data_IF_909762931823
#
_entry.id   IF_909762931823
#
_cell.length_a   1.000
_cell.length_b   1.000
_cell.length_c   1.000
_cell.angle_alpha   90.00
_cell.angle_beta   90.00
_cell.angle_gamma   90.00
#
_symmetry.space_group_name_H-M   'P 1'
#
loop_
_entity.id
_entity.type
_entity.pdbx_description
1 polymer ?
#
# COMPACT_ATOMS: atom_id res chain seq x y z
N UNK A 1 -1.17 19.28 -9.80
CA UNK A 1 -2.03 17.81 -9.61
C UNK A 1 -2.38 17.88 -7.93
N UNK A 2 -3.43 17.86 -7.56
CA UNK A 2 -4.15 17.96 -5.91
C UNK A 2 -3.21 16.92 -5.41
N UNK A 3 -2.75 16.59 -4.07
CA UNK A 3 -2.14 15.56 -3.30
C UNK A 3 -3.37 14.67 -3.23
N UNK A 4 -3.51 13.81 -3.04
CA UNK A 4 -4.31 12.82 -2.48
C UNK A 4 -4.33 12.52 -0.61
N UNK A 5 -5.52 12.79 -0.02
CA UNK A 5 -5.34 12.33 1.23
C UNK A 5 -4.85 11.05 1.48
N UNK A 6 -3.67 11.10 2.10
CA UNK A 6 -3.25 9.60 2.95
C UNK A 6 -3.98 8.97 3.83
N UNK A 7 -3.77 7.97 3.81
CA UNK A 7 -4.13 6.90 4.45
C UNK A 7 -3.22 6.71 5.88
N UNK A 8 -3.86 6.35 7.19
CA UNK A 8 -2.87 6.44 8.09
C UNK A 8 -2.63 5.06 8.91
N UNK A 9 -1.66 5.34 9.33
CA UNK A 9 -1.35 3.85 10.64
C UNK A 9 -1.22 4.66 12.01
N UNK A 10 -1.52 4.05 12.63
CA UNK A 10 -0.98 4.07 14.03
C UNK A 10 -0.15 2.48 14.84
N UNK A 11 1.28 2.65 14.94
CA UNK A 11 2.16 1.65 15.73
C UNK A 11 2.53 2.79 16.70
N UNK A 12 3.07 1.34 17.75
CA UNK A 12 3.56 2.47 19.03
C UNK A 12 2.99 3.64 19.56
N UNK A 13 1.72 4.08 19.27
CA UNK A 13 1.48 5.43 19.93
C UNK A 13 1.47 6.28 18.45
N UNK A 14 2.49 6.57 17.85
CA UNK A 14 2.72 7.26 16.65
C UNK A 14 1.76 7.16 15.52
N UNK A 15 1.26 8.07 15.28
CA UNK A 15 0.45 8.50 13.81
C UNK A 15 1.18 8.54 12.19
N UNK A 16 1.54 7.71 11.65
CA UNK A 16 2.22 7.66 10.15
C UNK A 16 1.07 8.19 9.32
N UNK A 17 1.31 8.41 8.14
CA UNK A 17 0.79 8.75 7.21
C UNK A 17 1.23 8.22 5.58
N UNK A 18 0.57 6.94 5.42
CA UNK A 18 0.92 6.17 3.89
C UNK A 18 0.86 6.67 2.99
N UNK A 19 1.88 6.16 1.82
CA UNK A 19 2.12 6.51 0.80
C UNK A 19 1.25 5.54 -0.07
N UNK A 20 1.19 4.65 0.42
CA UNK A 20 0.18 3.68 -0.11
C UNK A 20 -1.16 3.17 0.48
N UNK A 21 -2.05 3.20 -0.84
CA UNK A 21 -3.24 2.86 -0.68
C UNK A 21 -3.90 1.33 0.32
N UNK A 22 -2.89 0.71 1.21
CA UNK A 22 -3.50 -0.83 1.67
C UNK A 22 -4.89 -1.39 0.87
N UNK A 23 -5.63 -0.58 1.01
CA UNK A 23 -7.37 -1.11 0.63
C UNK A 23 -7.43 -1.50 -1.00
N UNK A 24 -6.52 -0.70 -1.74
CA UNK A 24 -6.65 -0.61 -3.19
C UNK A 24 -6.90 -2.26 -3.90
N UNK A 25 -5.85 -2.98 -3.28
CA UNK A 25 -6.07 -4.35 -3.81
C UNK A 25 -7.31 -5.19 -3.09
N UNK A 26 -7.75 -4.53 -1.91
CA UNK A 26 -8.51 -5.64 -1.54
C UNK A 26 -10.13 -5.21 -2.32
N UNK A 27 -10.49 -3.66 -2.61
CA UNK A 27 -11.53 -3.30 -3.43
C UNK A 27 -11.28 -3.79 -4.58
N UNK A 28 -10.04 -3.83 -5.19
CA UNK A 28 -10.20 -4.27 -6.83
C UNK A 28 -10.52 -5.65 -6.25
N UNK A 29 -10.19 -6.49 -5.57
CA UNK A 29 -10.44 -8.03 -5.56
C UNK A 29 -12.08 -8.46 -5.33
N UNK A 30 -12.65 -7.21 -4.63
CA UNK A 30 -14.24 -7.18 -3.67
C UNK A 30 -15.05 -6.15 -3.87
N UNK A 31 -15.09 -5.56 -5.20
CA UNK A 31 -15.50 -4.17 -5.45
C UNK A 31 -16.97 -3.83 -4.99
N UNK A 32 -17.87 -5.36 -4.51
CA UNK A 32 -18.92 -4.74 -3.81
C UNK A 32 -18.69 -4.11 -2.53
N UNK A 33 -17.61 -4.18 -1.90
CA UNK A 33 -17.13 -4.14 -0.50
C UNK A 33 -16.78 -2.35 -0.18
N UNK A 34 -16.60 -1.73 -2.20
CA UNK A 34 -15.85 -0.28 -1.72
C UNK A 34 -17.06 0.40 -1.06
N UNK A 35 -16.58 1.47 -0.66
CA UNK A 35 -17.24 2.29 0.28
C UNK A 35 -18.04 3.45 -0.87
N UNK A 36 -19.21 3.58 -0.55
CA UNK A 36 -19.94 4.47 -1.31
C UNK A 36 -19.71 5.77 -0.84
N UNK A 37 -19.52 6.69 -1.23
CA UNK A 37 -19.17 7.87 -1.16
C UNK A 37 -20.42 9.04 -1.62
N UNK A 38 -21.23 9.70 -1.00
CA UNK A 38 -21.52 10.56 -1.18
C UNK A 38 -21.31 12.02 -1.93
N UNK A 39 -20.06 12.47 -1.52
CA UNK A 39 -19.30 13.30 -2.39
C UNK A 39 -17.58 12.79 -2.87
N UNK A 40 -17.34 13.14 -3.68
CA UNK A 40 -15.81 12.90 -4.29
C UNK A 40 -15.14 14.80 -4.60
N UNK A 41 -14.63 14.68 -3.91
CA UNK A 41 -13.43 15.75 -4.24
C UNK A 41 -12.06 15.43 -4.76
N UNK A 42 -11.55 16.51 -5.40
CA UNK A 42 -10.03 16.07 -6.05
C UNK A 42 -8.86 15.80 -5.29
N UNK A 43 -9.11 16.01 -4.15
CA UNK A 43 -8.10 15.58 -2.75
C UNK A 43 -8.59 13.88 -2.25
N UNK A 44 -9.54 13.05 -2.88
CA UNK A 44 -10.47 11.87 -2.38
C UNK A 44 -10.73 11.32 -3.62
N UNK A 45 -10.06 11.18 -4.76
CA UNK A 45 -10.83 10.20 -5.82
C UNK A 45 -11.04 9.29 -5.50
N UNK A 46 -10.42 8.68 -4.69
CA UNK A 46 -10.95 6.79 -3.72
C UNK A 46 -11.86 7.49 -3.15
N UNK A 47 -12.82 7.79 -2.95
CA UNK A 47 -13.95 7.88 -1.84
C UNK A 47 -14.09 7.71 -0.44
N UNK A 48 -12.86 7.81 -0.06
CA UNK A 48 -12.64 6.91 1.43
C UNK A 48 -11.10 7.24 2.01
N UNK A 49 -11.09 7.40 3.52
CA UNK A 49 -9.80 7.46 4.13
C UNK A 49 -9.63 6.20 5.19
N UNK A 50 -8.63 4.98 4.90
CA UNK A 50 -8.58 4.50 5.93
C UNK A 50 -7.79 5.08 6.99
N UNK A 51 -7.55 4.21 8.15
CA UNK A 51 -7.28 4.31 9.36
C UNK A 51 -6.50 2.42 9.77
N UNK A 52 -5.27 2.62 10.11
CA UNK A 52 -4.81 1.68 10.21
C UNK A 52 -4.23 1.24 11.45
N UNK A 53 -4.10 0.08 12.21
CA UNK A 53 -3.51 0.22 13.70
C UNK A 53 -2.76 -1.31 13.76
N UNK A 54 -1.51 -1.09 14.20
CA UNK A 54 -0.92 -2.41 14.60
C UNK A 54 -1.19 -2.66 16.51
N UNK A 55 -1.95 -4.07 16.54
CA UNK A 55 -2.21 -4.08 18.31
C UNK A 55 -1.98 -5.93 18.48
N UNK A 56 -1.29 -6.18 19.13
CA UNK A 56 -1.12 -7.43 19.48
C UNK A 56 -0.15 -8.04 18.06
N UNK A 57 0.40 -7.54 17.27
CA UNK A 57 1.28 -7.63 16.74
C UNK A 57 0.49 -8.37 15.12
N UNK A 58 -1.09 -7.81 15.44
CA UNK A 58 -2.04 -7.42 14.15
C UNK A 58 -1.78 -6.37 13.57
N UNK A 59 -2.28 -6.70 12.37
CA UNK A 59 -2.78 -5.15 11.35
C UNK A 59 -4.24 -5.62 11.29
N UNK A 60 -5.05 -4.30 12.13
CA UNK A 60 -6.16 -4.15 12.19
C UNK A 60 -6.44 -3.05 11.39
N UNK A 61 -8.07 -3.23 10.60
CA UNK A 61 -8.88 -1.27 10.49
C UNK A 61 -9.51 -0.77 11.45
N UNK A 62 -8.53 0.21 11.99
CA UNK A 62 -9.43 1.11 13.20
C UNK A 62 -10.31 1.57 12.88
N UNK A 63 -10.41 2.52 11.21
CA UNK A 63 -11.57 3.29 10.80
C UNK A 63 -11.91 3.01 9.33
N UNK A 64 -12.73 3.45 8.54
CA UNK A 64 -12.78 3.74 7.18
C UNK A 64 -13.95 4.27 7.35
N UNK A 65 -13.82 6.21 6.76
CA UNK A 65 -14.43 7.19 6.38
C UNK A 65 -14.47 7.46 5.04
N UNK A 66 -16.09 7.76 4.68
CA UNK A 66 -16.35 8.42 3.35
C UNK A 66 -16.81 9.36 3.67
N UNK A 67 -17.04 10.59 2.40
CA UNK A 67 -17.47 11.82 3.10
C UNK A 67 -18.87 11.76 2.50
N UNK A 68 -19.88 12.08 3.68
CA UNK A 68 -21.47 12.54 2.93
C UNK A 68 -21.87 13.72 2.63
N UNK A 69 -21.23 15.00 3.19
CA UNK A 69 -21.38 16.31 2.25
C UNK A 69 -19.93 17.39 2.72
N UNK A 70 -20.79 18.66 2.18
CA UNK A 70 -19.58 19.15 1.96
C UNK A 70 -18.87 20.20 3.01
N UNK A 71 -19.04 19.89 4.55
CA UNK A 71 -18.71 20.04 5.21
C UNK A 71 -17.86 19.11 5.81
N UNK A 72 -17.46 17.99 4.90
CA UNK A 72 -16.52 17.31 5.53
C UNK A 72 -17.31 16.08 6.98
N UNK A 73 -18.21 16.45 6.62
CA UNK A 73 -18.63 15.44 7.93
C UNK A 73 -18.32 13.60 7.16
N UNK A 74 -18.40 12.95 8.00
CA UNK A 74 -17.67 11.27 7.45
C UNK A 74 -18.80 10.38 7.37
N UNK A 75 -18.79 9.41 7.00
CA UNK A 75 -19.55 8.37 7.47
C UNK A 75 -18.35 7.08 7.59
N UNK A 76 -18.53 6.23 9.12
CA UNK A 76 -17.81 4.64 8.69
C UNK A 76 -18.48 3.94 8.48
N UNK A 77 -17.59 2.80 7.46
CA UNK A 77 -17.60 1.60 6.73
C UNK A 77 -16.84 0.92 7.38
N UNK A 78 -16.04 0.99 8.27
CA UNK A 78 -15.22 -0.26 9.05
C UNK A 78 -16.10 -1.79 9.50
N UNK A 79 -17.09 -1.12 10.45
CA UNK A 79 -17.92 -2.47 10.98
C UNK A 79 -18.81 -3.48 9.64
N UNK A 80 -19.17 -2.86 8.74
CA UNK A 80 -20.03 -3.40 7.72
C UNK A 80 -18.70 -4.32 6.66
N UNK A 81 -17.79 -3.86 6.52
CA UNK A 81 -17.25 -4.30 5.47
C UNK A 81 -16.14 -5.48 6.45
N UNK A 82 -15.51 -4.94 7.87
CA UNK A 82 -14.56 -5.69 8.15
C UNK A 82 -14.99 -5.95 9.65
N UNK A 83 -15.88 -6.53 9.91
CA UNK A 83 -16.57 -7.26 11.15
C UNK A 83 -15.72 -7.49 12.41
N UNK A 84 -14.66 -8.14 11.97
CA UNK A 84 -13.48 -8.61 12.74
C UNK A 84 -12.51 -8.02 13.25
N UNK A 85 -12.20 -7.13 12.37
CA UNK A 85 -11.38 -5.83 11.92
C UNK A 85 -9.93 -5.85 12.01
N UNK A 86 -9.35 -7.58 11.99
CA UNK A 86 -8.09 -7.74 11.43
C UNK A 86 -8.36 -7.68 9.72
N UNK A 87 -6.96 -7.44 9.19
CA UNK A 87 -7.02 -7.39 7.86
C UNK A 87 -6.01 -8.18 7.66
N UNK A 88 -6.58 -9.87 7.56
CA UNK A 88 -5.78 -10.87 7.09
C UNK A 88 -4.92 -10.45 5.40
N UNK A 89 -5.90 -10.33 4.74
CA UNK A 89 -5.73 -10.55 3.65
C UNK A 89 -4.56 -9.85 3.53
N UNK A 90 -4.03 -8.44 3.82
CA UNK A 90 -3.00 -8.01 3.48
C UNK A 90 -1.19 -9.07 3.85
N UNK A 91 -0.35 -8.73 2.99
CA UNK A 91 0.39 -9.46 3.24
C UNK A 91 1.93 -7.82 2.27
N UNK A 92 2.65 -8.06 2.80
CA UNK A 92 3.47 -7.13 1.89
C UNK A 92 4.68 -5.73 3.16
N UNK A 93 5.09 -4.85 2.43
CA UNK A 93 5.63 -3.74 3.52
C UNK A 93 4.96 -2.29 3.85
N UNK A 94 5.17 -2.22 4.47
CA UNK A 94 4.20 -0.91 4.82
C UNK A 94 5.41 0.16 5.47
N UNK A 95 5.90 1.36 4.77
CA UNK A 95 6.56 1.95 5.00
C UNK A 95 6.32 3.31 5.99
N UNK A 96 7.02 3.43 6.76
CA UNK A 96 6.31 4.25 7.96
C UNK A 96 7.58 5.63 8.48
N UNK A 97 8.40 5.39 7.33
CA UNK A 97 9.29 6.80 7.90
C UNK A 97 8.52 8.63 7.05
N UNK A 98 9.04 9.23 7.84
CA UNK A 98 8.76 10.55 7.48
C UNK A 98 8.80 11.20 5.81
N UNK A 99 9.05 10.17 5.27
CA UNK A 99 9.50 11.00 3.70
C UNK A 99 8.28 10.84 3.10
N UNK A 100 8.23 12.40 2.98
CA UNK A 100 7.10 12.43 1.81
C UNK A 100 7.95 12.95 0.98
N UNK A 101 8.65 12.90 0.43
CA UNK A 101 9.22 13.19 -1.11
C UNK A 101 8.13 13.54 -2.54
N UNK A 102 8.68 14.74 -2.67
CA UNK A 102 7.68 14.58 -4.17
C UNK A 102 7.67 14.43 -5.48
N UNK A 103 9.24 13.38 -5.38
CA UNK A 103 9.50 12.44 -6.71
C UNK A 103 10.12 11.65 -6.33
N UNK A 104 9.40 10.32 -5.39
CA UNK A 104 10.01 9.04 -5.08
C UNK A 104 11.43 8.81 -5.26
N UNK A 105 12.14 10.07 -5.08
CA UNK A 105 13.83 9.39 -5.02
C UNK A 105 14.12 9.42 -3.51
N UNK A 106 14.34 8.11 -3.02
CA UNK A 106 14.71 7.99 -2.03
C UNK A 106 16.30 8.60 -1.99
N UNK A 107 16.71 9.75 -0.70
CA UNK A 107 17.83 9.88 -0.30
C UNK A 107 18.45 9.54 -0.14
N UNK A 108 19.88 9.40 -0.49
CA UNK A 108 21.51 8.82 -0.37
C UNK A 108 21.56 8.89 0.61
N UNK A 109 21.16 9.72 1.95
CA UNK A 109 21.59 9.57 3.18
C UNK A 109 20.37 9.58 4.49
N UNK A 110 19.18 8.91 3.43
CA UNK A 110 18.04 8.16 4.45
C UNK A 110 18.17 7.26 5.44
N UNK A 111 17.48 7.10 5.88
CA UNK A 111 16.76 5.37 6.91
C UNK A 111 15.41 5.85 6.39
N UNK A 112 15.64 4.33 6.19
CA UNK A 112 14.31 3.79 5.81
C UNK A 112 13.44 3.16 6.74
N UNK A 113 11.99 3.19 7.18
CA UNK A 113 11.36 2.01 8.12
C UNK A 113 10.15 1.13 7.36
N UNK A 114 10.35 -0.14 7.33
CA UNK A 114 9.30 -0.57 6.71
C UNK A 114 8.64 -1.55 8.05
N UNK A 115 7.04 -2.21 8.26
CA UNK A 115 6.85 -2.83 8.87
C UNK A 115 6.55 -3.58 7.74
N UNK A 116 6.99 -5.42 8.04
CA UNK A 116 6.49 -6.40 7.03
C UNK A 116 5.71 -7.30 7.66
N UNK A 117 4.21 -7.24 7.03
CA UNK A 117 3.29 -7.48 7.37
C UNK A 117 3.10 -8.88 6.54
N UNK A 118 2.85 -10.30 7.27
CA UNK A 118 2.11 -11.30 6.54
C UNK A 118 0.61 -11.75 7.40
N UNK A 119 -0.33 -12.36 6.47
CA UNK A 119 -1.69 -12.60 6.57
C UNK A 119 -2.17 -11.32 7.71
N UNK A 120 -1.80 -10.06 7.64
CA UNK A 120 -1.93 -9.41 8.82
C UNK A 120 -1.63 -9.39 9.71
N UNK A 121 -0.29 -10.15 9.98
CA UNK A 121 0.43 -10.15 11.52
C UNK A 121 1.28 -9.28 11.25
N UNK A 122 1.96 -8.29 11.97
CA UNK A 122 3.47 -7.88 11.96
C UNK A 122 4.98 -8.95 12.52
N UNK A 123 5.33 -9.30 10.97
CA UNK A 123 6.58 -9.97 11.49
C UNK A 123 7.79 -9.44 11.70
N UNK A 124 7.97 -8.40 11.24
CA UNK A 124 9.15 -7.69 11.93
C UNK A 124 8.85 -6.20 11.79
N UNK A 125 10.01 -5.14 12.20
CA UNK A 125 10.31 -3.83 11.83
C UNK A 125 11.85 -4.13 11.25
N UNK A 126 11.91 -3.35 10.23
CA UNK A 126 12.48 -3.74 9.16
C UNK A 126 13.31 -1.97 9.15
N UNK A 127 14.59 -1.82 9.04
CA UNK A 127 15.13 -0.76 9.30
C UNK A 127 16.63 -0.53 8.38
N UNK A 128 16.63 0.40 7.03
CA UNK A 128 17.89 0.48 5.72
C UNK A 128 18.19 1.65 6.21
N UNK A 129 19.56 1.86 5.63
CA UNK A 129 20.15 2.86 5.23
C UNK A 129 19.71 3.10 3.51
N UNK A 130 20.51 3.34 2.64
CA UNK A 130 20.33 3.40 1.14
C UNK A 130 20.80 2.73 0.67
N UNK A 131 22.25 2.24 0.81
CA UNK A 131 22.58 0.90 0.36
C UNK A 131 21.88 -0.16 0.53
N UNK A 132 21.68 -0.54 1.83
CA UNK A 132 21.19 -1.94 2.35
C UNK A 132 19.72 -1.73 1.90
N UNK A 133 18.70 -0.63 1.39
CA UNK A 133 17.26 -0.64 0.89
C UNK A 133 17.54 -1.29 -0.65
N UNK A 134 18.53 -0.57 -1.58
CA UNK A 134 18.83 -0.59 -3.01
C UNK A 134 19.52 -2.19 -3.01
N UNK A 135 20.12 -2.62 -2.01
CA UNK A 135 20.49 -4.09 -2.11
C UNK A 135 19.49 -5.21 -2.06
N UNK A 136 18.63 -4.76 -0.89
CA UNK A 136 17.04 -5.44 -0.76
C UNK A 136 16.58 -5.59 -1.50
N UNK A 137 16.22 -4.22 -2.54
CA UNK A 137 15.30 -4.55 -3.64
C UNK A 137 15.64 -5.14 -4.49
N UNK A 138 16.90 -4.94 -5.10
CA UNK A 138 18.00 -5.83 -6.01
C UNK A 138 17.28 -7.14 -5.82
N UNK A 139 17.69 -7.86 -4.68
CA UNK A 139 17.65 -9.17 -3.91
C UNK A 139 15.64 -9.73 -3.84
N UNK A 140 14.97 -9.01 -3.84
CA UNK A 140 14.09 -9.13 -3.79
C UNK A 140 13.31 -9.04 -5.20
N UNK A 141 13.69 -8.03 -5.73
CA UNK A 141 13.53 -8.06 -7.83
C UNK A 141 13.82 -9.53 -8.32
N UNK A 142 14.94 -10.06 -7.65
CA UNK A 142 15.29 -11.26 -8.63
C UNK A 142 14.60 -12.68 -8.11
N UNK A 143 14.36 -12.53 -6.58
CA UNK A 143 13.32 -13.66 -6.41
C UNK A 143 12.13 -13.52 -7.08
N UNK A 144 11.35 -12.17 -6.85
CA UNK A 144 9.72 -11.54 -7.61
C UNK A 144 10.18 -12.29 -9.06
N UNK A 145 10.88 -12.26 -9.69
CA UNK A 145 11.01 -12.31 -11.21
C UNK A 145 10.83 -14.06 -11.44
N UNK A 146 11.10 -14.95 -10.36
CA UNK A 146 11.21 -16.39 -9.86
C UNK A 146 9.73 -16.57 -9.51
N UNK A 147 9.00 -16.01 -8.98
CA UNK A 147 7.67 -16.11 -8.09
C UNK A 147 6.38 -16.25 -9.43
N UNK A 148 5.60 -16.96 -8.78
CA UNK A 148 4.52 -16.57 -9.66
C UNK A 148 3.00 -15.54 -9.80
N UNK A 149 3.82 -14.63 -8.86
CA UNK A 149 3.30 -13.39 -8.73
C UNK A 149 3.24 -12.78 -10.06
N UNK A 150 4.83 -12.64 -10.42
CA UNK A 150 5.09 -11.69 -11.97
C UNK A 150 4.45 -12.24 -12.84
N UNK A 151 3.63 -13.28 -13.10
CA UNK A 151 2.53 -13.25 -14.28
C UNK A 151 1.32 -12.41 -13.55
N UNK A 152 0.77 -12.47 -12.58
CA UNK A 152 -0.58 -11.88 -11.96
C UNK A 152 -0.09 -10.63 -12.37
N UNK A 153 1.13 -10.12 -12.41
CA UNK A 153 1.25 -8.13 -12.65
C UNK A 153 1.15 -8.04 -14.12
N UNK A 154 1.91 -8.83 -14.82
CA UNK A 154 1.72 -9.03 -16.03
C UNK A 154 0.40 -8.72 -17.31
N UNK A 155 -0.08 -9.93 -16.34
CA UNK A 155 -1.88 -10.00 -16.64
C UNK A 155 -2.48 -8.95 -16.41
N UNK A 156 -1.87 -8.24 -14.92
CA UNK A 156 -2.88 -6.86 -14.86
C UNK A 156 -2.47 -5.89 -15.56
N UNK A 157 -1.41 -5.53 -15.89
CA UNK A 157 -0.60 -4.52 -17.28
C UNK A 157 -1.20 -4.74 -18.89
N UNK A 158 -1.57 -6.17 -19.01
CA UNK A 158 -1.84 -6.85 -20.19
C UNK A 158 -3.47 -5.90 -20.61
N UNK A 159 -4.02 -5.84 -19.47
CA UNK A 159 -5.99 -5.97 -19.04
C UNK A 159 -5.64 -4.77 -18.94
N UNK A 160 -4.94 -3.57 -18.80
CA UNK A 160 -5.35 -2.28 -18.24
C UNK A 160 -4.52 -1.27 -19.82
N UNK A 161 -4.00 -2.07 -20.57
CA UNK A 161 -3.29 -1.51 -21.68
C UNK A 161 -3.85 -1.81 -23.12
N UNK A 162 -5.30 -1.64 -23.44
CA UNK A 162 -5.47 -1.87 -24.76
C UNK A 162 -5.18 -1.09 -25.93
N UNK A 163 -4.01 -0.40 -25.54
CA UNK A 163 -3.19 0.18 -26.48
C UNK A 163 -1.94 -0.11 -26.82
N UNK A 164 -1.40 -1.39 -26.58
CA UNK A 164 -0.33 -2.26 -26.70
C UNK A 164 0.71 -1.28 -26.74
N UNK A 165 1.35 -0.25 -26.32
CA UNK A 165 2.22 0.18 -26.44
C UNK A 165 3.46 0.18 -25.51
N UNK A 166 2.89 -0.55 -23.97
CA UNK A 166 4.11 -0.89 -22.93
C UNK A 166 5.03 -2.29 -23.19
N UNK A 167 5.80 -2.06 -23.44
CA UNK A 167 6.57 -3.28 -23.63
C UNK A 167 7.16 -4.12 -22.58
N UNK A 168 7.72 -5.44 -22.04
CA UNK A 168 7.53 -6.28 -21.19
C UNK A 168 9.31 -5.77 -20.28
N UNK A 169 9.79 -5.16 -21.06
CA UNK A 169 11.25 -4.44 -20.47
C UNK A 169 10.81 -3.03 -19.12
N UNK A 170 9.93 -2.30 -20.23
CA UNK A 170 8.81 -0.95 -19.38
C UNK A 170 8.66 -1.24 -17.95
N UNK A 171 7.85 -2.61 -18.33
CA UNK A 171 7.08 -3.27 -16.95
C UNK A 171 8.42 -3.71 -16.04
N UNK A 172 8.80 -4.43 -16.56
CA UNK A 172 9.90 -5.05 -15.61
C UNK A 172 10.74 -3.40 -15.05
N UNK A 173 11.06 -2.33 -15.60
CA UNK A 173 11.24 -1.37 -14.90
C UNK A 173 10.24 -0.92 -13.85
N UNK A 174 9.11 -0.72 -14.25
CA UNK A 174 8.47 0.13 -13.37
C UNK A 174 8.39 -0.95 -12.03
N UNK A 175 8.55 -2.65 -12.36
CA UNK A 175 8.52 -3.02 -11.24
C UNK A 175 9.43 -3.01 -10.46
N UNK A 176 11.01 -3.00 -11.11
CA UNK A 176 12.06 -2.98 -10.14
C UNK A 176 12.10 -1.89 -9.15
N UNK A 177 11.72 -0.54 -9.85
CA UNK A 177 11.26 1.11 -9.51
C UNK A 177 10.37 1.18 -8.04
N UNK A 178 9.57 0.00 -8.27
CA UNK A 178 8.62 -0.40 -7.15
C UNK A 178 8.21 -1.79 -6.57
N UNK A 179 9.50 -2.29 -6.46
CA UNK A 179 8.86 -3.34 -5.94
C UNK A 179 8.73 -3.96 -4.48
N UNK A 180 9.06 -3.22 -3.43
CA UNK A 180 8.54 -3.11 -2.25
C UNK A 180 6.86 -2.90 -2.31
N UNK A 181 6.69 -2.31 -3.34
CA UNK A 181 4.91 -1.91 -3.34
C UNK A 181 3.94 -3.29 -4.38
N UNK A 182 4.66 -3.53 -5.16
CA UNK A 182 4.00 -4.93 -5.66
C UNK A 182 4.39 -6.33 -5.04
N UNK A 183 5.54 -6.61 -4.38
CA UNK A 183 5.44 -7.94 -3.80
C UNK A 183 4.35 -8.26 -2.39
N UNK A 184 3.85 -9.36 -2.22
CA UNK A 184 2.61 -9.89 -1.81
C UNK A 184 3.75 -10.18 -0.27
N UNK A 185 4.95 -11.19 -1.08
CA UNK A 185 5.78 -11.42 0.03
C UNK A 185 7.41 -11.43 -0.14
N UNK A 186 8.09 -10.84 1.33
CA UNK A 186 9.15 -10.83 1.24
C UNK A 186 10.05 -11.92 1.03
N UNK A 187 10.98 -11.86 0.55
CA UNK A 187 11.18 -13.11 0.15
C UNK A 187 12.96 -13.26 0.48
N UNK A 188 13.25 -12.24 1.12
CA UNK A 188 14.88 -11.26 1.43
C UNK A 188 14.65 -11.35 2.84
N UNK A 189 15.74 -12.07 3.90
CA UNK A 189 15.88 -11.87 5.25
C UNK A 189 16.60 -10.45 5.73
#
# INVERSE_FOLDING_TARGET
MTQQIPDKLIFENKKYYLNDYLLDGYFREFPEKTPKAEILCTGLWRGYIATFKIKNKELIIHEIESLINIDFNTKSWRDEIFPNNKFEWYSGLIRIDDFRGEFDREPENGIFEYLQIEEGNLIQKRIFNYDELQKFKKEQYEYFLLSDEIEKVYDLWRNNNENGIINKENINKIIFENIMHYTRKVYVD
#
